data_IF_045957293949
#
_entry.id   IF_045957293949
#
_cell.length_a   1.000
_cell.length_b   1.000
_cell.length_c   1.000
_cell.angle_alpha   90.00
_cell.angle_beta   90.00
_cell.angle_gamma   90.00
#
_symmetry.space_group_name_H-M   'P 1'
#
loop_
_entity.id
_entity.type
_entity.pdbx_description
1 polymer ?
#
# COMPACT_ATOMS: atom_id res chain seq x y z
N UNK A 1 -7.39 -9.43 12.66
CA UNK A 1 -7.26 -7.96 12.61
C UNK A 1 -6.65 -8.00 11.15
N UNK A 2 -7.89 -7.63 10.27
CA UNK A 2 -8.96 -6.66 10.76
C UNK A 2 -8.93 -4.92 9.89
N UNK A 3 -9.42 -5.49 8.24
CA UNK A 3 -9.04 -4.29 7.33
C UNK A 3 -10.33 -3.48 7.99
N UNK A 4 -9.86 -2.00 8.02
CA UNK A 4 -10.52 -1.03 8.73
C UNK A 4 -11.09 -0.75 7.21
N UNK A 5 -12.71 -1.03 7.08
CA UNK A 5 -13.34 -0.70 6.38
C UNK A 5 -13.81 1.16 6.86
N UNK A 6 -14.02 2.10 5.78
CA UNK A 6 -14.62 3.41 5.88
C UNK A 6 -13.50 4.04 6.66
N UNK A 7 -12.31 4.57 6.58
CA UNK A 7 -11.43 5.16 6.43
C UNK A 7 -10.74 5.66 5.27
N UNK A 8 -11.23 5.60 4.19
CA UNK A 8 -10.43 5.99 3.13
C UNK A 8 -10.84 7.30 2.64
N UNK A 9 -12.21 8.20 3.44
CA UNK A 9 -12.41 9.41 2.66
C UNK A 9 -11.43 10.23 3.35
N UNK A 10 -10.71 10.06 4.93
CA UNK A 10 -9.95 10.88 5.87
C UNK A 10 -8.55 10.86 4.95
N UNK A 11 -7.83 10.02 4.46
CA UNK A 11 -6.75 9.47 3.68
C UNK A 11 -6.73 10.36 2.48
N UNK A 12 -8.15 10.11 1.75
CA UNK A 12 -7.73 10.93 -0.02
C UNK A 12 -8.02 12.58 0.45
N UNK A 13 -8.91 12.93 1.65
CA UNK A 13 -8.75 14.24 2.14
C UNK A 13 -7.66 14.58 2.39
N UNK A 14 -6.74 13.92 3.11
CA UNK A 14 -5.35 14.09 3.29
C UNK A 14 -4.49 14.08 2.29
N UNK A 15 -4.50 12.94 1.62
CA UNK A 15 -3.62 12.64 0.21
C UNK A 15 -4.24 13.82 -0.96
N UNK A 16 -5.41 14.60 -1.26
CA UNK A 16 -5.85 15.71 -2.12
C UNK A 16 -5.07 16.94 -1.31
N UNK A 17 -5.15 16.82 0.20
CA UNK A 17 -4.91 18.34 0.22
C UNK A 17 -3.15 18.76 0.90
N UNK A 18 -2.45 17.25 0.69
CA UNK A 18 -0.95 17.52 0.52
C UNK A 18 -0.44 17.02 -0.57
N UNK A 19 -1.02 17.29 -1.40
CA UNK A 19 -0.93 17.13 -3.17
C UNK A 19 0.78 17.68 -3.63
N UNK A 20 1.15 18.82 -2.33
CA UNK A 20 2.59 19.21 -2.32
C UNK A 20 3.78 18.18 -2.30
N UNK A 21 3.60 17.49 -1.29
CA UNK A 21 4.20 16.48 -0.62
C UNK A 21 4.86 14.89 -1.25
N UNK A 22 4.05 14.78 -1.18
CA UNK A 22 4.09 13.48 -2.29
C UNK A 22 4.40 13.14 -3.61
N UNK A 23 4.50 14.20 -4.12
CA UNK A 23 5.37 14.54 -5.46
C UNK A 23 7.02 13.83 -5.21
N UNK A 24 7.24 14.11 -4.11
CA UNK A 24 8.90 14.48 -3.50
C UNK A 24 9.19 12.68 -2.73
N UNK A 25 8.70 12.14 -2.48
CA UNK A 25 8.88 10.89 -1.72
C UNK A 25 8.82 10.03 -3.08
N UNK A 26 9.99 10.14 -3.94
CA UNK A 26 9.97 8.94 -4.83
C UNK A 26 11.41 8.15 -4.43
N UNK A 27 10.73 7.04 -3.31
CA UNK A 27 11.84 6.17 -2.45
C UNK A 27 11.22 4.62 -3.31
N UNK A 28 12.87 4.01 -4.09
CA UNK A 28 12.34 2.85 -4.49
C UNK A 28 12.02 1.54 -3.12
N UNK A 29 11.93 1.59 -2.39
CA UNK A 29 11.06 0.60 -1.41
C UNK A 29 10.01 1.16 -1.26
N UNK A 30 9.15 2.16 -1.65
CA UNK A 30 7.66 2.39 -1.37
C UNK A 30 7.04 2.76 -2.40
N UNK A 31 5.75 1.96 -2.78
CA UNK A 31 5.25 1.74 -4.01
C UNK A 31 4.50 3.08 -4.70
N UNK A 32 4.71 3.70 -5.80
CA UNK A 32 4.25 5.12 -6.12
C UNK A 32 2.73 5.38 -6.34
N UNK A 33 2.05 5.96 -5.24
CA UNK A 33 1.12 6.38 -6.05
C UNK A 33 0.87 7.65 -7.53
N UNK A 34 0.03 6.88 -8.22
CA UNK A 34 -0.17 7.98 -9.42
C UNK A 34 -0.96 9.25 -9.42
N UNK A 35 -2.43 8.51 -8.66
CA UNK A 35 -3.59 9.58 -8.57
C UNK A 35 -4.96 8.58 -7.63
N UNK A 36 -5.49 9.56 -6.95
CA UNK A 36 -6.60 9.45 -6.32
C UNK A 36 -8.05 9.99 -7.48
N UNK A 37 -9.09 9.21 -7.70
CA UNK A 37 -9.89 9.68 -8.44
C UNK A 37 -11.25 8.97 -7.28
N UNK A 38 -12.37 9.41 -8.33
CA UNK A 38 -13.93 9.03 -7.39
C UNK A 38 -14.18 8.19 -8.19
N UNK A 39 -15.34 7.13 -8.07
CA UNK A 39 -16.37 6.75 -8.73
C UNK A 39 -17.24 6.04 -8.44
N UNK A 40 -18.42 6.16 -9.01
CA UNK A 40 -19.57 5.88 -8.47
C UNK A 40 -19.49 4.11 -8.01
N UNK A 41 -20.15 3.72 -6.67
CA UNK A 41 -20.22 1.92 -6.36
C UNK A 41 -21.61 1.29 -7.65
N UNK A 42 -21.39 0.25 -7.30
CA UNK A 42 -22.57 -0.54 -8.00
C UNK A 42 -23.80 -0.01 -7.47
N UNK A 43 -24.06 0.98 -6.29
CA UNK A 43 -25.04 1.73 -5.70
C UNK A 43 -25.12 2.89 -5.85
N UNK A 44 -24.49 3.10 -7.24
CA UNK A 44 -24.69 5.21 -7.30
C UNK A 44 -23.92 5.67 -6.48
N UNK A 45 -23.07 5.38 -5.10
CA UNK A 45 -22.41 5.77 -4.18
C UNK A 45 -21.14 6.65 -4.66
N UNK A 46 -20.37 7.92 -4.62
CA UNK A 46 -19.33 8.50 -4.99
C UNK A 46 -18.65 7.23 -3.76
N UNK A 47 -17.34 6.76 -4.40
CA UNK A 47 -16.41 6.08 -3.96
C UNK A 47 -14.99 6.32 -4.43
N UNK A 48 -14.26 6.59 -3.40
CA UNK A 48 -12.65 7.02 -4.16
C UNK A 48 -11.93 6.18 -3.98
N UNK A 49 -11.38 5.79 -4.95
CA UNK A 49 -10.16 4.74 -5.95
C UNK A 49 -8.65 5.76 -5.42
N UNK A 50 -7.60 4.70 -5.00
CA UNK A 50 -5.69 5.15 -4.82
C UNK A 50 -5.13 4.22 -5.97
N UNK A 51 -5.02 4.93 -7.52
CA UNK A 51 -4.27 4.47 -8.78
C UNK A 51 -2.86 4.74 -8.20
N UNK A 52 -1.74 3.20 -8.26
CA UNK A 52 -0.39 3.41 -7.79
C UNK A 52 0.37 2.17 -8.57
N UNK A 53 1.48 2.24 -8.48
CA UNK A 53 2.03 1.22 -9.44
C UNK A 53 1.31 -0.37 -8.99
N UNK A 54 1.70 -1.17 -9.89
CA UNK A 54 1.26 -2.46 -9.54
C UNK A 54 3.11 -3.21 -9.66
N UNK A 55 2.71 -3.49 -7.65
CA UNK A 55 3.84 -4.91 -7.25
C UNK A 55 3.60 -5.72 -7.13
N UNK A 56 4.53 -6.33 -8.15
CA UNK A 56 4.64 -7.83 -8.70
C UNK A 56 4.70 -8.50 -7.50
N UNK A 57 4.86 -10.45 -7.40
CA UNK A 57 4.98 -10.74 -6.45
C UNK A 57 4.30 -11.45 -5.63
N UNK A 58 4.33 -11.83 -3.86
CA UNK A 58 3.20 -12.04 -2.99
C UNK A 58 3.65 -11.14 -1.64
N UNK A 59 3.21 -10.98 -0.86
CA UNK A 59 3.08 -10.42 0.13
C UNK A 59 4.29 -11.19 0.95
N UNK A 60 5.00 -10.19 2.09
CA UNK A 60 5.98 -11.29 2.59
C UNK A 60 5.24 -12.12 4.15
N UNK A 61 3.78 -11.80 4.16
CA UNK A 61 2.97 -12.46 5.22
C UNK A 61 3.20 -14.04 4.34
N UNK A 62 2.65 -13.86 3.48
CA UNK A 62 1.89 -15.48 2.29
C UNK A 62 3.49 -15.94 2.14
N UNK A 63 4.33 -15.78 2.03
CA UNK A 63 5.76 -16.00 1.96
C UNK A 63 5.85 -16.59 3.24
N UNK A 64 5.99 -15.94 4.71
CA UNK A 64 6.27 -16.66 5.74
C UNK A 64 4.70 -17.95 6.28
N UNK A 65 3.75 -17.66 5.62
CA UNK A 65 3.13 -18.48 5.94
C UNK A 65 2.80 -20.00 4.97
N UNK A 66 3.54 -20.21 3.84
CA UNK A 66 3.84 -21.03 3.21
C UNK A 66 5.24 -21.45 3.22
N UNK A 67 6.03 -21.07 3.89
CA UNK A 67 7.03 -21.81 5.04
C UNK A 67 6.24 -21.79 6.24
N UNK A 68 6.13 -23.26 6.00
CA UNK A 68 5.65 -24.34 7.48
C UNK A 68 6.59 -23.92 8.56
N UNK A 69 8.22 -22.87 8.63
CA UNK A 69 9.06 -23.17 9.33
C UNK A 69 9.22 -21.05 9.12
N UNK A 70 9.36 -20.20 10.18
CA UNK A 70 9.75 -19.05 10.12
C UNK A 70 11.44 -18.53 9.64
N UNK A 71 10.84 -17.77 8.72
CA UNK A 71 12.23 -17.16 8.04
C UNK A 71 13.37 -17.27 8.30
N UNK A 72 14.21 -18.44 7.90
CA UNK A 72 15.69 -17.86 8.57
C UNK A 72 16.62 -16.41 8.72
N UNK A 73 16.80 -17.00 9.72
CA UNK A 73 17.53 -15.56 10.57
C UNK A 73 18.33 -14.32 9.26
N UNK A 74 19.38 -15.08 8.19
CA UNK A 74 19.92 -14.41 6.71
C UNK A 74 18.52 -13.52 5.76
N UNK A 75 17.83 -14.68 5.57
CA UNK A 75 16.63 -13.70 4.78
C UNK A 75 15.78 -12.49 5.16
N UNK A 76 15.73 -12.73 6.68
CA UNK A 76 15.01 -11.70 7.82
C UNK A 76 15.19 -10.70 7.60
N UNK A 77 16.59 -10.44 7.68
CA UNK A 77 17.54 -9.59 7.93
C UNK A 77 17.57 -8.62 6.37
N UNK A 78 17.72 -9.73 5.03
CA UNK A 78 17.85 -9.31 4.21
C UNK A 78 16.90 -8.37 3.57
N UNK A 79 15.56 -9.02 4.01
CA UNK A 79 14.26 -8.18 3.96
C UNK A 79 14.38 -6.65 4.58
N UNK A 80 14.83 -6.81 5.68
CA UNK A 80 14.90 -5.60 6.60
C UNK A 80 16.37 -4.43 5.91
N UNK A 81 16.92 -5.18 5.59
CA UNK A 81 18.05 -4.14 4.79
C UNK A 81 17.66 -3.57 3.68
N UNK A 82 16.61 -4.15 2.82
CA UNK A 82 16.07 -3.42 2.03
C UNK A 82 14.86 -2.92 2.20
N UNK A 83 14.28 -2.59 3.47
CA UNK A 83 13.24 -1.65 3.50
C UNK A 83 13.48 -0.28 4.15
N UNK A 84 15.02 -0.49 4.77
CA UNK A 84 15.47 0.75 5.64
C UNK A 84 16.12 1.85 4.50
#
# INVERSE_FOLDING_TARGET
KGLVHSGDAEAQAIAMAERQFLAEVTHPGIVKIYNFVEHADKHGNPVGYIVMEYVGGTSLKQTIKKSDTRLPVAQAIGFMLEIL
#
